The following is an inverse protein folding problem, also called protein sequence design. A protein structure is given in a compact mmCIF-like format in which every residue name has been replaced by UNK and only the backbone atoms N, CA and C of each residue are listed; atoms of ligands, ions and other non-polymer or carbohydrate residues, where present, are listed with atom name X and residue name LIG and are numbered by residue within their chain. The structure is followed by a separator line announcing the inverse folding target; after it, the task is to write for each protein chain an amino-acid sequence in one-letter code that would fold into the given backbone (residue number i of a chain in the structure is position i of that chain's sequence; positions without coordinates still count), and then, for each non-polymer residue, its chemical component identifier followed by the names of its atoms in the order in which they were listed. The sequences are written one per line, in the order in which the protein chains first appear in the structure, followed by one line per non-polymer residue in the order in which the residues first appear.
data_IF_542338494323
#
_entry.id   IF_542338494323
#
_cell.length_a   1.000
_cell.length_b   1.000
_cell.length_c   1.000
_cell.angle_alpha   90.00
_cell.angle_beta   90.00
_cell.angle_gamma   90.00
#
_symmetry.space_group_name_H-M   'P 1'
#
loop_
_entity.id
_entity.type
_entity.pdbx_description
1 polymer ?
#
# COMPACT_ATOMS: atom_id res chain seq x y z
N UNK A 1 5.09 -10.13 20.01
CA UNK A 1 4.63 -9.89 18.73
C UNK A 1 4.43 -8.60 18.33
N UNK A 2 4.79 -8.02 17.15
CA UNK A 2 4.14 -6.93 16.24
C UNK A 2 3.59 -6.64 15.33
N UNK A 3 2.63 -6.02 15.91
CA UNK A 3 1.97 -5.24 14.89
C UNK A 3 2.83 -4.12 13.68
N UNK A 4 2.08 -4.50 11.96
CA UNK A 4 2.65 -3.08 11.72
C UNK A 4 1.43 -3.60 10.31
N UNK A 5 1.80 -2.48 9.96
CA UNK A 5 0.31 -1.97 8.73
C UNK A 5 1.16 -1.64 7.14
N UNK A 6 1.07 -2.34 6.19
CA UNK A 6 1.54 -2.35 4.68
C UNK A 6 0.66 -1.73 4.04
N UNK A 7 0.89 -0.86 3.16
CA UNK A 7 -0.02 0.20 2.18
C UNK A 7 0.32 -0.43 0.81
N UNK A 8 -0.91 -1.31 -0.12
CA UNK A 8 -0.49 -1.67 -0.95
C UNK A 8 -1.19 -1.22 -2.09
N UNK A 9 -0.79 -1.01 -3.35
CA UNK A 9 -1.49 -0.29 -4.44
C UNK A 9 -1.47 -1.72 -5.34
N UNK A 10 -2.97 -2.09 -5.55
CA UNK A 10 -3.04 -3.36 -7.04
C UNK A 10 -3.72 -2.56 -8.02
N UNK A 11 -3.09 -3.78 -8.96
CA UNK A 11 -2.60 -3.25 -10.33
C UNK A 11 -4.03 -3.80 -11.15
N UNK A 12 -4.60 -2.76 -12.05
CA UNK A 12 -5.16 -3.11 -13.06
C UNK A 12 -5.36 -5.06 -13.59
N UNK A 13 -4.23 -5.20 -13.97
CA UNK A 13 -3.95 -6.69 -14.27
C UNK A 13 -4.10 -7.96 -12.89
N UNK A 14 -4.97 -7.82 -12.98
CA UNK A 14 -5.88 -8.97 -11.79
C UNK A 14 -4.40 -10.11 -11.63
N UNK A 15 -3.74 -10.61 -12.21
CA UNK A 15 -2.35 -11.83 -12.67
C UNK A 15 -1.16 -11.32 -11.90
N UNK A 16 -1.10 -9.94 -11.61
CA UNK A 16 -0.02 -9.35 -11.46
C UNK A 16 -0.12 -8.84 -9.34
N UNK A 17 1.18 -9.39 -8.77
CA UNK A 17 0.96 -8.87 -7.44
C UNK A 17 0.91 -7.59 -7.00
N UNK A 18 0.45 -7.13 -5.84
CA UNK A 18 0.50 -5.95 -5.58
C UNK A 18 1.74 -5.04 -5.37
N UNK A 19 1.82 -4.24 -5.48
CA UNK A 19 3.18 -2.80 -5.33
C UNK A 19 3.19 -2.86 -3.56
N UNK A 20 3.89 -3.29 -2.74
CA UNK A 20 4.07 -2.70 -1.36
C UNK A 20 4.95 -1.37 -1.44
N UNK A 21 4.14 -0.21 -1.53
CA UNK A 21 4.18 1.25 -1.19
C UNK A 21 4.77 1.66 -0.24
N UNK A 22 4.45 0.92 1.15
CA UNK A 22 5.47 0.77 1.99
C UNK A 22 5.00 -0.01 3.27
N UNK A 23 5.34 0.43 4.51
CA UNK A 23 5.33 -0.18 5.86
C UNK A 23 4.98 1.05 6.77
N UNK A 24 4.28 0.99 7.92
CA UNK A 24 3.95 2.18 8.88
C UNK A 24 3.26 1.12 10.04
N UNK A 25 3.67 1.87 11.32
CA UNK A 25 3.46 1.29 12.49
C UNK A 25 2.07 1.33 12.76
N UNK A 26 0.98 2.44 12.36
CA UNK A 26 0.05 2.51 12.22
C UNK A 26 -1.03 2.70 10.99
N UNK A 27 -2.28 2.78 11.25
CA UNK A 27 -2.81 2.27 9.95
C UNK A 27 -3.02 3.95 9.19
N UNK A 28 -3.24 5.26 10.10
CA UNK A 28 -3.13 6.53 9.70
C UNK A 28 -1.71 6.57 8.57
N UNK A 29 -0.81 6.29 8.90
CA UNK A 29 0.89 6.19 8.74
C UNK A 29 0.84 5.89 7.16
N UNK A 30 0.15 4.19 7.20
CA UNK A 30 0.24 3.39 6.25
C UNK A 30 -0.66 4.28 4.99
N UNK A 31 -1.71 5.06 5.46
CA UNK A 31 -2.99 6.35 4.65
C UNK A 31 -2.02 6.89 3.91
N UNK A 32 -0.92 7.56 4.98
CA UNK A 32 -0.12 8.68 4.45
C UNK A 32 0.98 8.56 3.35
N UNK A 33 1.28 6.93 3.43
CA UNK A 33 2.16 6.57 2.37
C UNK A 33 1.43 6.11 1.03
N UNK A 34 0.54 6.25 1.62
CA UNK A 34 -0.54 5.92 -0.05
C UNK A 34 -0.63 7.57 -1.04
N UNK A 35 -0.74 8.12 0.37
CA UNK A 35 -1.17 9.60 -0.16
C UNK A 35 -0.09 10.11 -1.38
N UNK A 36 1.29 10.08 -0.87
CA UNK A 36 2.22 10.31 -1.01
C UNK A 36 2.37 10.21 -2.28
N UNK A 37 2.53 8.65 -2.22
CA UNK A 37 2.76 7.88 -3.68
C UNK A 37 1.93 8.10 -4.83
N UNK A 38 0.52 8.36 -4.61
CA UNK A 38 0.00 8.47 -5.62
C UNK A 38 -0.44 10.31 -6.42
N UNK A 39 0.59 11.03 -5.41
CA UNK A 39 0.47 11.92 -5.82
C UNK A 39 1.84 11.96 -6.97
N UNK A 40 2.40 11.13 -7.09
CA UNK A 40 3.10 10.69 -8.49
C UNK A 40 2.75 10.36 -9.67
N UNK A 41 2.06 11.14 -10.45
CA UNK A 41 0.73 10.51 -11.73
C UNK A 41 1.21 9.49 -12.27
N UNK A 42 2.51 9.40 -12.61
CA UNK A 42 2.87 7.56 -13.13
C UNK A 42 2.60 6.44 -12.10
N UNK A 43 2.83 6.71 -10.90
CA UNK A 43 2.66 5.47 -10.19
C UNK A 43 1.30 5.14 -10.48
N UNK A 44 0.13 5.59 -10.59
CA UNK A 44 -1.45 5.43 -10.49
C UNK A 44 -2.21 5.00 -12.11
N UNK A 45 -1.45 5.32 -13.03
CA UNK A 45 -1.82 4.80 -14.34
C UNK A 45 -2.68 3.52 -14.77
N UNK A 46 -1.92 2.46 -13.61
CA UNK A 46 -1.86 1.41 -13.93
C UNK A 46 -2.78 0.44 -12.61
N UNK A 47 -3.23 1.27 -11.53
CA UNK A 47 -3.23 1.49 -10.34
C UNK A 47 -5.43 0.81 -10.13
N UNK A 48 -5.53 0.37 -10.03
CA UNK A 48 -7.25 -0.02 -9.89
C UNK A 48 -7.70 0.52 -8.41
N UNK A 49 -6.84 -0.21 -7.20
CA UNK A 49 -7.33 0.74 -5.92
C UNK A 49 -5.95 0.33 -4.62
N UNK A 50 -6.25 0.79 -3.62
CA UNK A 50 -4.79 0.63 -2.70
C UNK A 50 -5.64 -0.09 -1.39
N UNK A 51 -4.85 -0.55 -0.78
CA UNK A 51 -5.28 -0.97 0.67
C UNK A 51 -4.73 -1.50 1.73
N UNK A 52 -4.89 -1.20 2.66
CA UNK A 52 -3.94 -0.97 4.03
C UNK A 52 -3.96 -2.58 4.79
N UNK A 53 -3.18 -3.21 4.70
CA UNK A 53 -3.32 -4.35 5.46
C UNK A 53 -2.32 -4.48 6.79
N UNK A 54 -2.79 -5.36 7.56
CA UNK A 54 -2.08 -5.37 9.16
C UNK A 54 -1.37 -6.80 8.82
N UNK A 55 -0.48 -6.74 9.34
CA UNK A 55 0.62 -7.90 9.37
C UNK A 55 1.49 -8.01 10.79
N UNK A 56 1.19 -9.04 11.23
CA UNK A 56 2.20 -9.48 13.07
C UNK A 56 3.13 -10.10 12.42
N UNK A 57 3.86 -10.09 13.37
CA UNK A 57 5.43 -10.99 13.21
C UNK A 57 4.87 -11.14 14.30
N UNK A 58 6.33 -12.65 14.61
CA UNK A 58 6.28 -13.21 15.76
C UNK A 58 7.71 -13.06 16.43
#
# INVERSE_FOLDING_TARGET
MYGTFVALAYLRDARKPPIEVGYAPSYKDAADLIKKWAAIRSHTENISYFRVEERYYV
#
